data_IF_202928342726
#
_entry.id   IF_202928342726
#
_cell.length_a   1.000
_cell.length_b   1.000
_cell.length_c   1.000
_cell.angle_alpha   90.00
_cell.angle_beta   90.00
_cell.angle_gamma   90.00
#
_symmetry.space_group_name_H-M   'P 1'
#
loop_
_entity.id
_entity.type
_entity.pdbx_description
1 polymer ?
#
# COMPACT_ATOMS: atom_id res chain seq x y z
N UNK A 1 28.25 -1.55 -6.46
CA UNK A 1 26.69 -0.03 -5.36
C UNK A 1 25.91 0.80 -6.41
N UNK A 2 26.82 1.25 -7.13
CA UNK A 2 25.92 2.28 -8.40
C UNK A 2 24.88 1.77 -9.28
N UNK A 3 25.15 0.72 -9.73
CA UNK A 3 24.29 -0.31 -10.67
C UNK A 3 23.04 -1.09 -9.89
N UNK A 4 23.46 -1.16 -9.16
CA UNK A 4 22.38 -2.04 -7.88
C UNK A 4 20.95 -0.45 -7.44
N UNK A 5 21.64 0.12 -6.90
CA UNK A 5 20.66 1.65 -6.56
C UNK A 5 20.28 1.82 -7.73
N UNK A 6 20.67 1.53 -8.83
CA UNK A 6 19.59 2.05 -10.20
C UNK A 6 18.64 0.64 -10.66
N UNK A 7 19.01 -0.53 -10.44
CA UNK A 7 18.52 -1.62 -10.64
C UNK A 7 17.36 -1.26 -9.34
N UNK A 8 17.14 -1.32 -8.42
CA UNK A 8 16.30 -1.33 -7.32
C UNK A 8 15.15 -0.46 -7.15
N UNK A 9 15.41 0.82 -8.44
CA UNK A 9 14.30 1.88 -8.63
C UNK A 9 13.31 1.58 -9.23
N UNK A 10 13.41 0.36 -9.88
CA UNK A 10 12.18 -0.39 -11.07
C UNK A 10 11.21 -1.11 -9.83
N UNK A 11 11.94 -1.75 -8.72
CA UNK A 11 11.16 -2.49 -7.53
C UNK A 11 10.47 -1.88 -6.96
N UNK A 12 10.74 -0.23 -6.82
CA UNK A 12 10.40 0.94 -5.95
C UNK A 12 8.97 1.71 -5.65
N UNK A 13 7.77 1.78 -5.27
CA UNK A 13 7.26 2.56 -5.17
C UNK A 13 7.30 4.28 -5.89
N UNK A 14 7.10 4.67 -7.15
CA UNK A 14 6.87 5.64 -7.91
C UNK A 14 7.23 5.49 -9.47
N UNK A 15 7.97 4.04 -9.88
CA UNK A 15 8.23 3.93 -11.14
C UNK A 15 7.39 3.80 -12.15
N UNK A 16 6.16 2.96 -11.76
CA UNK A 16 5.12 2.33 -12.95
C UNK A 16 4.15 3.40 -12.85
N UNK A 17 4.29 3.56 -14.27
CA UNK A 17 2.68 4.88 -14.66
C UNK A 17 0.95 3.73 -14.38
N UNK A 18 0.39 4.30 -13.68
CA UNK A 18 -0.93 4.24 -13.39
C UNK A 18 -1.83 5.55 -13.56
N UNK A 19 -3.38 5.21 -13.37
CA UNK A 19 -4.20 5.71 -12.87
C UNK A 19 -5.02 5.35 -12.78
N UNK A 20 -6.50 6.15 -12.10
CA UNK A 20 -7.63 5.76 -11.67
C UNK A 20 -8.96 6.27 -12.13
N UNK A 21 -9.33 5.98 -12.46
CA UNK A 21 -10.98 6.06 -12.56
C UNK A 21 -12.16 5.93 -12.44
N UNK A 22 -13.27 6.36 -11.32
CA UNK A 22 -13.10 7.59 -11.90
C UNK A 22 -11.23 8.48 -10.93
N UNK A 23 -11.30 9.66 -11.18
CA UNK A 23 -10.25 9.89 -10.49
C UNK A 23 -10.30 10.01 -8.75
N UNK A 24 -9.10 9.49 -8.05
CA UNK A 24 -9.20 9.59 -6.69
C UNK A 24 -9.73 11.35 -5.77
N UNK A 25 -10.60 11.24 -4.78
CA UNK A 25 -10.91 12.45 -4.33
C UNK A 25 -10.01 12.49 -3.34
N UNK A 26 -9.07 14.13 -2.82
CA UNK A 26 -8.20 14.04 -2.56
C UNK A 26 -7.11 13.61 -1.96
N UNK A 27 -6.53 13.02 -3.34
CA UNK A 27 -5.35 12.06 -3.42
C UNK A 27 -5.01 12.84 -4.99
N UNK A 28 -3.16 13.36 -4.62
CA UNK A 28 -2.81 13.77 -5.97
C UNK A 28 -2.60 12.71 -6.98
N UNK A 29 -3.07 13.24 -8.30
CA UNK A 29 -2.45 12.45 -9.52
C UNK A 29 -1.59 12.20 -9.93
N UNK A 30 0.11 12.36 -9.66
CA UNK A 30 1.06 12.25 -9.57
C UNK A 30 1.44 11.06 -9.24
N UNK A 31 2.03 9.81 -10.37
CA UNK A 31 1.84 9.03 -9.37
C UNK A 31 3.91 8.43 -9.42
N UNK A 32 4.66 9.31 -9.53
CA UNK A 32 6.09 9.20 -9.52
C UNK A 32 6.91 9.55 -8.03
N UNK A 33 5.76 9.53 -7.12
CA UNK A 33 6.39 9.74 -5.74
C UNK A 33 6.74 8.67 -4.78
N UNK A 34 8.12 8.61 -4.33
CA UNK A 34 8.32 8.04 -3.75
C UNK A 34 8.26 8.06 -2.62
N UNK A 35 9.56 7.86 -0.95
CA UNK A 35 9.31 8.26 0.06
C UNK A 35 8.62 9.44 0.30
N UNK A 36 7.46 9.66 1.55
CA UNK A 36 7.81 10.78 1.69
C UNK A 36 7.38 11.17 3.35
N UNK A 37 7.38 12.08 3.86
CA UNK A 37 7.19 12.15 5.26
C UNK A 37 5.91 11.75 5.73
N UNK A 38 5.18 11.27 6.90
CA UNK A 38 4.23 10.57 7.39
C UNK A 38 3.48 11.97 8.21
N UNK A 39 4.30 12.79 8.11
CA UNK A 39 3.48 14.66 8.93
C UNK A 39 2.76 15.55 7.92
N UNK A 40 3.14 14.86 6.70
CA UNK A 40 1.58 15.29 5.64
C UNK A 40 1.64 16.67 5.67
N UNK A 41 2.35 17.58 6.02
CA UNK A 41 2.46 19.45 5.98
C UNK A 41 1.99 19.72 7.21
N UNK A 42 2.12 19.33 8.29
CA UNK A 42 1.79 19.51 9.67
C UNK A 42 2.71 20.74 10.02
N UNK A 43 1.93 21.65 9.98
CA UNK A 43 3.07 22.74 10.66
C UNK A 43 3.57 22.79 11.98
N UNK A 44 5.14 22.98 12.13
CA UNK A 44 5.74 23.38 13.03
C UNK A 44 6.10 24.85 13.47
N UNK A 45 5.03 24.66 13.71
CA UNK A 45 4.65 26.69 15.07
C UNK A 45 5.07 25.74 15.90
N UNK A 46 5.68 26.50 16.98
CA UNK A 46 5.45 26.60 18.51
C UNK A 46 4.35 26.56 19.06
N UNK A 47 3.34 27.22 18.33
CA UNK A 47 1.99 27.67 19.11
C UNK A 47 1.11 26.75 18.58
N UNK A 48 1.28 25.73 17.96
CA UNK A 48 0.76 24.21 17.21
C UNK A 48 0.93 23.01 18.26
N UNK A 49 0.07 22.01 17.91
CA UNK A 49 0.34 20.78 18.72
C UNK A 49 1.63 20.83 18.06
N UNK A 50 2.30 19.99 19.15
CA UNK A 50 4.05 19.66 18.59
C UNK A 50 4.10 18.71 17.75
N UNK A 51 5.09 18.79 16.81
CA UNK A 51 4.67 17.72 15.86
C UNK A 51 6.25 16.31 16.14
N UNK A 52 5.91 16.29 17.61
CA UNK A 52 7.26 15.63 17.84
C UNK A 52 7.57 13.82 17.38
N UNK A 53 7.33 13.70 16.29
CA UNK A 53 7.00 12.00 16.03
C UNK A 53 7.90 12.58 14.32
N UNK A 54 8.65 11.09 13.94
CA UNK A 54 9.40 10.76 12.91
C UNK A 54 8.81 9.86 12.35
N UNK A 55 8.23 9.81 10.90
CA UNK A 55 7.20 9.20 9.98
C UNK A 55 7.47 9.41 8.81
N UNK A 56 7.74 7.80 7.99
CA UNK A 56 8.08 7.74 6.47
C UNK A 56 7.07 6.95 6.21
N UNK A 57 6.40 7.11 4.92
CA UNK A 57 5.66 6.36 4.16
C UNK A 57 5.88 6.79 2.84
N UNK A 58 4.66 5.26 1.99
CA UNK A 58 4.79 5.29 0.87
C UNK A 58 3.00 5.99 0.40
N UNK A 59 2.94 6.25 -0.59
CA UNK A 59 1.47 6.64 -0.86
C UNK A 59 0.86 5.79 -1.26
N UNK A 60 -0.21 5.15 -0.46
CA UNK A 60 -0.98 3.99 -0.01
C UNK A 60 -1.48 3.52 -2.12
N UNK A 61 -1.60 4.41 -3.00
CA UNK A 61 -1.93 3.54 -3.81
C UNK A 61 -0.89 3.18 -5.42
N UNK A 62 0.13 4.28 -4.87
CA UNK A 62 0.94 3.94 -5.44
C UNK A 62 2.41 2.81 -4.82
N UNK A 63 2.11 2.65 -3.68
CA UNK A 63 2.85 1.41 -2.90
C UNK A 63 1.80 0.19 -3.48
N UNK A 64 0.66 0.11 -3.47
CA UNK A 64 -0.31 -1.11 -4.01
C UNK A 64 0.09 -1.37 -4.88
N UNK A 65 0.20 -0.53 -6.39
CA UNK A 65 0.38 -0.32 -7.81
C UNK A 65 1.79 -1.36 -7.45
N UNK A 66 3.03 -1.14 -6.95
CA UNK A 66 4.03 -1.64 -6.82
C UNK A 66 4.07 -2.50 -6.36
N UNK A 67 2.95 -3.22 -5.56
CA UNK A 67 3.11 -4.75 -5.00
C UNK A 67 2.11 -5.34 -6.26
N UNK A 68 1.31 -4.64 -6.68
CA UNK A 68 0.75 -5.50 -7.79
C UNK A 68 1.55 -6.03 -9.41
N UNK A 69 2.07 -4.99 -9.55
CA UNK A 69 3.31 -5.27 -10.60
C UNK A 69 4.32 -6.12 -10.23
N UNK A 70 4.46 -6.54 -9.21
CA UNK A 70 5.57 -7.35 -8.62
C UNK A 70 5.06 -8.81 -8.68
N UNK A 71 3.75 -8.55 -8.70
CA UNK A 71 2.84 -9.75 -9.13
C UNK A 71 2.36 -10.47 -10.37
N UNK A 72 2.84 -9.20 -11.50
CA UNK A 72 2.81 -9.50 -13.27
C UNK A 72 2.97 -10.92 -13.30
N UNK A 73 4.02 -11.19 -13.05
CA UNK A 73 4.35 -12.84 -13.82
C UNK A 73 3.19 -14.01 -13.48
N UNK A 74 3.01 -13.91 -11.64
CA UNK A 74 2.08 -14.67 -11.26
C UNK A 74 0.35 -14.39 -11.42
N UNK A 75 0.18 -13.33 -12.15
CA UNK A 75 -1.11 -13.06 -12.17
C UNK A 75 -1.16 -13.50 -14.03
N UNK A 76 -0.33 -13.41 -15.11
CA UNK A 76 -0.19 -13.96 -15.96
C UNK A 76 -0.12 -15.30 -16.23
N UNK A 77 0.50 -16.26 -15.48
CA UNK A 77 0.72 -17.69 -15.10
C UNK A 77 -0.66 -17.96 -14.79
N UNK A 78 -1.02 -17.84 -14.12
CA UNK A 78 -2.57 -17.98 -13.34
C UNK A 78 -3.96 -17.73 -14.76
N UNK A 79 -3.54 -16.56 -15.20
CA UNK A 79 -4.35 -16.63 -16.20
C UNK A 79 -4.52 -17.73 -17.17
N UNK A 80 -2.72 -18.22 -17.47
CA UNK A 80 -2.81 -18.60 -18.48
C UNK A 80 -3.29 -20.12 -17.98
N UNK A 81 -3.01 -20.84 -16.81
CA UNK A 81 -3.18 -22.12 -16.10
C UNK A 81 -4.80 -22.20 -16.43
N UNK A 82 -5.74 -20.88 -16.17
CA UNK A 82 -7.05 -21.21 -16.06
C UNK A 82 -7.39 -20.94 -17.18
N UNK A 83 -6.83 -20.87 -18.33
CA UNK A 83 -7.21 -21.19 -20.17
C UNK A 83 -7.72 -19.79 -20.30
N UNK A 84 -7.95 -18.65 -19.46
CA UNK A 84 -8.39 -17.20 -19.89
C UNK A 84 -7.54 -16.49 -20.84
N UNK A 85 -8.50 -16.35 -21.84
CA UNK A 85 -7.54 -15.57 -23.34
C UNK A 85 -7.22 -14.50 -22.58
N UNK A 86 -5.56 -13.82 -22.58
CA UNK A 86 -5.52 -12.75 -22.00
C UNK A 86 -5.98 -11.38 -22.61
N UNK A 87 -6.26 -11.55 -23.85
CA UNK A 87 -7.11 -9.97 -24.83
C UNK A 87 -8.47 -9.85 -24.26
N UNK A 88 -9.36 -10.91 -24.03
CA UNK A 88 -10.43 -10.74 -23.10
C UNK A 88 -10.53 -10.14 -21.88
N UNK A 89 -9.27 -10.56 -20.97
CA UNK A 89 -9.26 -10.35 -19.85
C UNK A 89 -8.95 -9.16 -19.42
N UNK A 90 -9.03 -8.53 -19.41
CA UNK A 90 -8.42 -6.50 -19.05
C UNK A 90 -9.42 -6.18 -18.22
N UNK A 91 -10.63 -6.74 -18.11
CA UNK A 91 -11.22 -5.84 -17.44
C UNK A 91 -12.18 -7.14 -15.72
N UNK A 92 -12.47 -6.42 -15.18
CA UNK A 92 -13.27 -7.34 -13.85
C UNK A 92 -12.31 -8.67 -13.10
N UNK A 93 -11.34 -7.67 -13.24
CA UNK A 93 -10.24 -8.24 -11.58
C UNK A 93 -10.36 -7.40 -10.29
N UNK A 94 -10.21 -8.30 -10.22
CA UNK A 94 -10.65 -8.01 -7.75
C UNK A 94 -9.52 -8.30 -7.13
N UNK A 95 -8.74 -7.36 -6.64
CA UNK A 95 -8.06 -7.66 -5.32
C UNK A 95 -8.51 -7.28 -3.79
N UNK A 96 -7.87 -8.70 -3.32
CA UNK A 96 -8.35 -8.40 -1.69
C UNK A 96 -7.21 -8.18 -1.03
N UNK A 97 -7.14 -6.97 -0.30
CA UNK A 97 -5.91 -6.98 0.31
C UNK A 97 -5.87 -6.69 1.43
N UNK A 98 -5.21 -7.70 2.69
CA UNK A 98 -4.94 -7.76 4.42
C UNK A 98 -4.44 -6.63 4.58
N UNK A 99 -4.58 -5.49 5.59
CA UNK A 99 -4.15 -4.65 5.87
C UNK A 99 -3.84 -5.19 7.49
N UNK A 100 -2.47 -4.55 8.25
CA UNK A 100 -1.88 -4.80 9.34
C UNK A 100 -1.59 -3.51 10.33
N UNK A 101 -1.31 -3.88 11.32
CA UNK A 101 -0.51 -2.39 12.10
C UNK A 101 -0.25 -2.84 13.76
N UNK A 102 0.46 -3.03 14.03
CA UNK A 102 1.48 -3.71 14.90
C UNK A 102 2.31 -2.51 15.86
N UNK A 103 1.66 -1.94 16.80
CA UNK A 103 2.48 -1.85 17.77
C UNK A 103 4.45 -2.20 18.23
N UNK A 104 5.39 -1.55 18.53
CA UNK A 104 6.47 -2.18 18.85
C UNK A 104 7.00 -1.07 20.41
N UNK A 105 7.23 -1.82 21.75
CA UNK A 105 8.09 -1.42 22.26
C UNK A 105 9.89 -1.75 22.06
N UNK A 106 10.14 -0.97 23.23
CA UNK A 106 11.88 -1.39 23.39
C UNK A 106 12.64 -0.85 22.01
N UNK A 107 11.96 0.25 21.53
CA UNK A 107 13.00 0.72 20.38
C UNK A 107 13.66 2.09 20.89
N UNK A 108 14.67 1.71 21.07
CA UNK A 108 16.08 2.86 21.68
C UNK A 108 16.06 4.05 20.73
N UNK A 109 15.83 5.06 21.43
CA UNK A 109 15.84 6.41 21.06
C UNK A 109 17.74 6.38 20.61
N UNK A 110 17.72 6.93 19.41
CA UNK A 110 18.99 7.68 18.63
C UNK A 110 19.23 8.91 19.50
N UNK A 111 20.64 9.07 19.94
CA UNK A 111 21.24 10.45 20.15
C UNK A 111 20.98 10.95 18.83
N UNK A 112 20.94 12.55 18.68
CA UNK A 112 20.55 13.23 17.29
C UNK A 112 20.19 14.68 16.85
N UNK A 113 20.21 15.70 16.29
CA UNK A 113 19.39 16.57 16.29
C UNK A 113 18.26 16.90 17.06
N UNK A 114 17.53 16.48 17.44
CA UNK A 114 15.90 15.66 17.24
C UNK A 114 14.93 15.90 16.34
N UNK A 115 13.33 16.12 16.82
CA UNK A 115 12.63 15.86 17.91
C UNK A 115 13.34 14.73 18.63
N UNK A 116 12.78 15.25 19.95
CA UNK A 116 12.94 13.98 20.51
C UNK A 116 11.78 13.21 20.41
N UNK A 117 11.83 11.96 20.29
CA UNK A 117 10.75 10.77 20.21
C UNK A 117 10.87 9.85 21.30
N UNK A 118 9.54 9.05 21.20
CA UNK A 118 9.68 8.18 22.27
C UNK A 118 9.75 6.63 22.00
N UNK A 119 10.30 5.67 22.63
CA UNK A 119 11.46 4.83 22.28
C UNK A 119 10.17 3.66 21.72
N UNK A 120 9.15 3.85 21.19
CA UNK A 120 7.99 2.72 20.54
C UNK A 120 7.39 2.99 19.15
N UNK A 121 7.83 2.42 18.11
CA UNK A 121 7.37 2.32 16.58
C UNK A 121 5.77 1.67 16.50
N UNK A 122 4.99 2.27 16.03
CA UNK A 122 3.85 1.79 15.07
C UNK A 122 4.21 1.19 13.36
N UNK A 123 3.70 0.05 13.14
CA UNK A 123 4.22 0.17 11.80
C UNK A 123 2.75 -0.58 10.84
N UNK A 124 2.71 0.34 10.19
CA UNK A 124 1.32 -0.08 8.76
C UNK A 124 1.89 -0.29 7.98
N UNK A 125 1.59 -1.73 7.36
CA UNK A 125 1.62 -2.66 6.55
C UNK A 125 0.64 -3.58 5.69
N UNK A 126 0.64 -4.15 4.74
CA UNK A 126 -0.55 -4.37 3.94
C UNK A 126 0.20 -5.66 3.02
N UNK A 127 -0.99 -6.89 2.83
CA UNK A 127 -0.49 -7.68 1.86
C UNK A 127 -1.54 -8.36 0.60
N UNK A 128 -1.49 -8.10 -0.41
CA UNK A 128 -2.26 -8.64 -1.64
C UNK A 128 -2.29 -10.04 -1.19
N UNK A 129 -3.49 -10.59 -0.62
CA UNK A 129 -4.11 -11.76 -0.47
C UNK A 129 -4.65 -12.51 -1.55
N UNK A 130 -5.16 -12.02 -2.44
CA UNK A 130 -6.06 -12.99 -4.11
C UNK A 130 -6.24 -11.61 -4.72
N UNK A 131 -5.87 -12.06 -6.16
CA UNK A 131 -6.74 -11.44 -7.72
C UNK A 131 -7.20 -12.50 -7.72
N UNK A 132 -8.51 -12.01 -8.40
CA UNK A 132 -9.35 -13.10 -8.62
C UNK A 132 -10.10 -12.44 -10.40
N UNK A 133 -10.33 -12.63 -10.74
CA UNK A 133 -11.35 -11.86 -12.24
C UNK A 133 -12.71 -12.55 -12.16
N UNK A 134 -13.64 -11.20 -12.28
CA UNK A 134 -15.00 -12.16 -12.61
C UNK A 134 -15.50 -11.48 -14.45
N UNK A 135 -15.87 -12.91 -14.77
CA UNK A 135 -16.47 -13.00 -16.54
C UNK A 135 -17.62 -12.14 -16.68
N UNK A 136 -17.90 -11.89 -17.27
CA UNK A 136 -19.61 -11.38 -18.09
C UNK A 136 -20.30 -12.86 -17.86
N UNK A 137 -21.33 -12.71 -17.36
CA UNK A 137 -22.07 -14.12 -17.29
C UNK A 137 -21.77 -15.54 -16.30
N UNK A 138 -20.86 -15.00 -15.69
CA UNK A 138 -20.52 -15.85 -13.94
C UNK A 138 -20.75 -15.49 -12.95
N UNK A 139 -21.42 -16.10 -12.06
CA UNK A 139 -21.44 -15.39 -10.71
C UNK A 139 -20.81 -15.83 -9.50
N UNK A 140 -19.77 -16.43 -9.65
CA UNK A 140 -18.51 -16.38 -8.86
C UNK A 140 -17.55 -15.92 -9.55
N UNK A 141 -16.11 -15.34 -9.15
CA UNK A 141 -14.89 -14.57 -9.58
C UNK A 141 -13.92 -15.90 -9.76
N UNK A 142 -13.36 -16.25 -10.56
CA UNK A 142 -11.85 -17.19 -10.72
C UNK A 142 -10.88 -16.46 -10.03
N UNK A 143 -10.55 -17.55 -9.22
CA UNK A 143 -9.25 -17.01 -8.10
C UNK A 143 -8.07 -17.22 -9.10
N UNK A 144 -7.37 -15.86 -9.97
CA UNK A 144 -5.92 -16.02 -10.55
C UNK A 144 -4.48 -16.41 -9.79
N UNK A 145 -4.62 -15.61 -8.63
CA UNK A 145 -3.38 -15.47 -7.39
C UNK A 145 -4.12 -15.35 -6.38
N UNK A 146 -3.44 -16.18 -5.78
CA UNK A 146 -3.69 -16.67 -4.21
C UNK A 146 -2.75 -16.46 -3.13
N UNK A 147 -1.85 -16.00 -2.23
CA UNK A 147 -0.85 -16.17 -1.45
C UNK A 147 -1.14 -17.07 -0.46
N UNK A 148 -0.23 -17.99 -1.15
CA UNK A 148 0.03 -19.51 0.14
C UNK A 148 0.56 -19.11 1.18
N UNK A 149 1.53 -18.26 1.79
CA UNK A 149 1.52 -17.76 2.44
C UNK A 149 1.66 -16.65 3.59
N UNK A 150 0.32 -16.56 4.04
CA UNK A 150 -0.30 -15.22 4.45
C UNK A 150 0.37 -15.10 5.47
N UNK A 151 0.96 -15.30 6.32
CA UNK A 151 1.69 -15.29 7.34
C UNK A 151 2.92 -14.91 7.35
N UNK A 152 3.53 -15.30 6.44
CA UNK A 152 5.67 -14.97 6.55
C UNK A 152 5.41 -13.61 6.46
N UNK A 153 6.70 -13.44 6.82
CA UNK A 153 7.35 -11.63 7.10
C UNK A 153 7.19 -11.77 5.59
N UNK A 154 7.53 -12.47 4.91
CA UNK A 154 8.26 -11.96 2.93
C UNK A 154 7.09 -11.02 2.04
N UNK A 155 5.77 -11.74 3.10
CA UNK A 155 4.24 -11.11 1.98
C UNK A 155 4.27 -9.54 2.17
N UNK A 156 4.58 -9.73 3.89
CA UNK A 156 4.29 -8.48 4.59
C UNK A 156 4.86 -7.20 3.92
N UNK A 157 4.25 -6.08 3.51
CA UNK A 157 4.91 -4.96 2.79
C UNK A 157 4.55 -3.84 3.57
N UNK A 158 5.93 -2.94 4.37
CA UNK A 158 5.79 -1.96 4.82
C UNK A 158 5.32 -1.26 4.38
N UNK A 159 4.10 -0.30 4.72
CA UNK A 159 3.17 1.22 3.99
C UNK A 159 3.62 2.17 4.78
N UNK A 160 3.87 2.38 6.47
CA UNK A 160 3.87 3.69 7.18
C UNK A 160 4.88 3.00 8.35
N UNK A 161 5.87 3.83 8.56
CA UNK A 161 6.44 3.39 9.70
C UNK A 161 6.83 5.18 10.30
N UNK A 162 6.38 4.89 11.86
CA UNK A 162 6.53 6.76 12.90
C UNK A 162 7.29 5.77 14.13
N UNK A 163 7.44 6.41 14.47
CA UNK A 163 8.15 6.98 16.65
C UNK A 163 7.11 6.95 16.86
N UNK A 164 5.91 6.30 17.54
CA UNK A 164 4.59 6.85 18.33
C UNK A 164 4.49 5.79 19.50
N UNK A 165 3.53 6.48 20.83
CA UNK A 165 3.20 5.14 21.65
C UNK A 165 2.10 4.90 20.71
N UNK A 166 1.59 3.89 20.65
CA UNK A 166 0.33 3.56 20.08
C UNK A 166 -0.62 3.83 20.94
N UNK A 167 -0.84 4.12 22.10
CA UNK A 167 -1.62 4.73 23.51
C UNK A 167 -1.98 6.19 22.87
N UNK A 168 -0.60 7.05 22.10
CA UNK A 168 -1.26 8.27 22.11
C UNK A 168 -2.32 8.13 20.33
N UNK A 169 -3.34 8.37 20.90
CA UNK A 169 -4.79 8.20 19.37
C UNK A 169 -4.65 9.65 18.57
N UNK A 170 -4.28 10.94 19.39
CA UNK A 170 -3.96 12.02 18.53
C UNK A 170 -2.68 12.08 17.37
N UNK A 171 -1.45 11.88 17.89
CA UNK A 171 -0.13 11.57 16.82
C UNK A 171 -0.61 10.51 16.06
N UNK A 172 -1.05 8.95 16.64
CA UNK A 172 -1.44 7.90 15.76
C UNK A 172 -2.84 8.55 14.58
N UNK A 173 -3.42 9.04 15.12
CA UNK A 173 -4.67 9.37 14.32
C UNK A 173 -4.70 10.52 13.50
N UNK A 174 -3.19 11.12 13.50
CA UNK A 174 -2.91 12.35 12.78
C UNK A 174 -2.11 11.79 11.40
N UNK A 175 -1.37 10.76 11.73
CA UNK A 175 -0.34 10.35 10.86
C UNK A 175 -0.83 9.33 9.78
N UNK A 176 -2.00 8.50 10.48
CA UNK A 176 -2.84 7.27 9.44
C UNK A 176 -3.62 8.11 9.22
N UNK A 177 -4.45 9.27 9.46
CA UNK A 177 -5.56 10.10 8.85
C UNK A 177 -5.16 9.83 7.29
N UNK A 178 -4.36 10.62 6.49
CA UNK A 178 -4.01 10.27 4.94
C UNK A 178 -4.34 8.77 4.51
N UNK A 179 -3.37 7.82 5.19
CA UNK A 179 -3.65 6.72 4.45
C UNK A 179 -4.95 6.06 4.80
N UNK A 180 -6.01 6.23 5.20
CA UNK A 180 -6.99 5.99 5.72
C UNK A 180 -7.98 6.87 4.67
N UNK A 181 -7.43 8.36 4.51
CA UNK A 181 -8.21 8.46 3.50
C UNK A 181 -8.27 8.22 2.31
N UNK A 182 -7.01 8.06 1.83
CA UNK A 182 -6.34 7.30 0.38
C UNK A 182 -7.17 6.50 0.25
N UNK A 183 -7.36 5.27 1.44
CA UNK A 183 -8.02 4.00 1.59
C UNK A 183 -9.56 3.93 0.64
N UNK A 184 -10.19 4.87 1.58
CA UNK A 184 -11.42 5.06 0.82
C UNK A 184 -11.68 5.53 -0.34
N UNK A 185 -11.02 6.84 -0.82
CA UNK A 185 -10.98 7.06 -2.21
C UNK A 185 -10.59 5.95 -3.14
N UNK A 186 -9.67 5.44 -3.21
CA UNK A 186 -9.57 3.49 -3.84
C UNK A 186 -10.64 2.91 -3.81
N UNK A 187 -11.17 2.73 -2.60
CA UNK A 187 -12.95 1.48 -2.79
C UNK A 187 -13.66 2.56 -4.01
N UNK A 188 -13.90 3.95 -3.94
CA UNK A 188 -14.86 4.26 -4.92
C UNK A 188 -13.99 4.22 -6.44
N UNK A 189 -13.09 3.95 -6.54
CA UNK A 189 -12.28 3.69 -8.18
C UNK A 189 -11.77 2.55 -8.53
N UNK A 190 -11.60 2.84 -9.82
CA UNK A 190 -10.90 1.26 -10.08
C UNK A 190 -9.43 1.77 -11.11
N UNK A 191 -8.32 0.64 -10.45
CA UNK A 191 -6.97 1.28 -11.04
C UNK A 191 -7.12 0.89 -12.22
N UNK A 192 -6.19 1.67 -13.47
CA UNK A 192 -5.92 0.96 -14.78
C UNK A 192 -4.43 1.33 -14.31
N UNK A 193 -4.05 -0.05 -15.12
CA UNK A 193 -2.42 -0.61 -15.13
C UNK A 193 -2.02 -1.54 -16.08
N UNK A 194 -1.06 -0.82 -17.12
CA UNK A 194 -0.60 -1.81 -17.76
C UNK A 194 -0.16 -3.05 -17.33
N UNK A 195 -0.42 -4.38 -17.54
CA UNK A 195 -0.35 -5.92 -16.74
C UNK A 195 -0.24 -6.51 -17.77
N UNK A 196 0.88 -7.61 -18.30
CA UNK A 196 1.00 -8.26 -19.38
C UNK A 196 1.17 -7.63 -20.87
N UNK A 197 1.95 -6.15 -20.88
CA UNK A 197 1.04 -5.59 -21.92
C UNK A 197 0.47 -5.03 -22.48
N UNK A 198 -0.74 -5.12 -21.64
CA UNK A 198 -2.34 -4.68 -21.97
C UNK A 198 -2.92 -3.92 -20.48
N UNK A 199 -3.71 -2.99 -20.86
CA UNK A 199 -3.79 -2.01 -19.97
C UNK A 199 -5.42 -3.11 -19.34
N UNK A 200 -5.04 -2.92 -18.20
CA UNK A 200 -6.34 -3.66 -17.17
C UNK A 200 -6.87 -2.97 -15.89
N UNK A 201 -8.19 -3.30 -15.65
CA UNK A 201 -8.62 -2.43 -14.61
C UNK A 201 -8.80 -3.49 -13.41
N UNK A 202 -8.76 -3.06 -12.46
CA UNK A 202 -8.50 -3.29 -10.89
C UNK A 202 -9.08 -3.04 -9.77
N UNK A 203 -10.19 -3.86 -9.29
CA UNK A 203 -11.11 -3.36 -8.15
C UNK A 203 -10.18 -3.63 -6.68
N UNK A 204 -10.72 -2.96 -5.85
CA UNK A 204 -9.78 -3.10 -4.34
C UNK A 204 -10.55 -3.42 -3.23
N UNK A 205 -10.22 -4.75 -2.10
CA UNK A 205 -11.17 -4.93 -1.31
C UNK A 205 -10.24 -4.95 -0.15
N UNK A 206 -10.33 -4.03 0.90
CA UNK A 206 -9.66 -3.77 1.81
C UNK A 206 -10.01 -4.20 3.67
N UNK A 207 -9.64 -5.44 3.68
CA UNK A 207 -9.63 -6.25 5.14
C UNK A 207 -8.74 -5.73 5.87
N UNK A 208 -8.85 -5.14 7.08
CA UNK A 208 -8.31 -5.03 8.14
C UNK A 208 -8.34 -6.00 8.83
N UNK A 209 -7.49 -7.03 8.91
CA UNK A 209 -7.76 -7.94 9.81
C UNK A 209 -6.37 -8.55 10.99
N UNK A 210 -5.19 -7.52 10.34
CA UNK A 210 -3.90 -7.95 11.33
C UNK A 210 -3.92 -6.59 12.29
N UNK A 211 -4.65 -6.75 13.26
CA UNK A 211 -4.92 -5.65 14.39
C UNK A 211 -4.88 -7.09 15.71
N UNK A 212 -4.22 -6.43 16.94
CA UNK A 212 -4.57 -7.19 18.20
C UNK A 212 -5.94 -6.41 18.92
N UNK A 213 -6.23 -7.28 19.69
CA UNK A 213 -7.98 -6.84 20.41
C UNK A 213 -7.17 -5.34 20.99
N UNK A 214 -6.54 -4.89 21.72
CA UNK A 214 -6.09 -3.49 21.45
C UNK A 214 -6.39 -2.54 20.81
#
# INVERSE_FOLDING_TARGET
>A
LHTLRNAEKELLPGFHQFEWQPALKSVSTSWDVGIIDGLSGWTSSVDDVPADTISRRFRYDVALVSALKDLEEDIMDGLRERGLDDSMCTTGFTVVVKESCDGMGDVSEKHGSGPAVPEKAVRFSFTIMSVSIQLEGEDDGITIFQEQKPNSELSCRPLCLMFVDESDHETLTAILGPVKAERKAMMESRLIISVGGLQRSFRFFFRGTGYDEK
#
